data_IF_599013489346
#
_entry.id   IF_599013489346
#
_cell.length_a   1.000
_cell.length_b   1.000
_cell.length_c   1.000
_cell.angle_alpha   90.00
_cell.angle_beta   90.00
_cell.angle_gamma   90.00
#
_symmetry.space_group_name_H-M   'P 1'
#
loop_
_entity.id
_entity.type
_entity.pdbx_description
1 polymer ?
#
# COMPACT_ATOMS: atom_id res chain seq x y z
N UNK A 1 72.72 -20.04 -0.71
CA UNK A 1 71.49 -18.83 -1.01
C UNK A 1 70.26 -19.53 -0.61
N UNK A 2 69.64 -18.77 0.25
CA UNK A 2 68.67 -19.54 1.08
C UNK A 2 67.31 -18.51 0.53
N UNK A 3 66.55 -19.99 -0.05
CA UNK A 3 65.43 -19.48 -0.87
C UNK A 3 64.40 -19.05 0.41
N UNK A 4 64.01 -18.27 0.43
CA UNK A 4 62.59 -17.74 1.51
C UNK A 4 61.29 -17.55 0.57
N UNK A 5 60.20 -18.35 1.38
CA UNK A 5 58.89 -18.51 0.64
C UNK A 5 58.04 -17.87 1.16
N UNK A 6 57.39 -16.79 0.59
CA UNK A 6 55.95 -16.09 1.55
C UNK A 6 54.93 -17.24 1.34
N UNK A 7 54.82 -16.98 2.99
CA UNK A 7 53.21 -17.82 3.27
C UNK A 7 52.37 -16.66 3.05
N UNK A 8 51.67 -16.91 2.16
CA UNK A 8 50.25 -16.21 1.71
C UNK A 8 49.46 -16.24 3.02
N UNK A 9 48.86 -15.38 4.09
CA UNK A 9 47.86 -15.61 5.16
C UNK A 9 46.44 -15.38 4.46
N UNK A 10 45.78 -15.83 4.34
CA UNK A 10 44.24 -15.95 3.73
C UNK A 10 43.48 -15.79 5.04
N UNK A 11 42.93 -14.36 4.73
CA UNK A 11 42.10 -13.44 6.47
C UNK A 11 40.72 -13.82 5.63
N UNK A 12 40.33 -15.32 6.50
CA UNK A 12 39.04 -15.42 6.67
C UNK A 12 38.16 -14.33 7.09
N UNK A 13 37.53 -13.66 6.32
CA UNK A 13 36.49 -12.62 6.58
C UNK A 13 35.29 -13.22 7.49
N UNK A 14 35.49 -13.64 8.60
CA UNK A 14 34.04 -13.87 9.49
C UNK A 14 32.75 -13.12 9.18
N UNK A 15 31.63 -12.88 8.27
CA UNK A 15 30.71 -12.67 8.50
C UNK A 15 29.72 -12.85 9.85
N UNK A 16 29.59 -12.26 10.58
CA UNK A 16 28.99 -12.87 11.84
C UNK A 16 27.18 -12.53 11.32
N UNK A 17 26.36 -13.54 10.98
CA UNK A 17 25.45 -12.98 10.75
C UNK A 17 24.66 -12.40 11.97
N UNK A 18 24.43 -11.75 12.35
CA UNK A 18 23.70 -11.01 13.33
C UNK A 18 22.18 -11.56 13.13
N UNK A 19 21.53 -12.47 13.88
CA UNK A 19 20.17 -12.88 14.30
C UNK A 19 19.30 -11.62 14.34
N UNK A 20 18.50 -11.46 13.47
CA UNK A 20 17.15 -10.19 13.17
C UNK A 20 16.19 -10.30 14.84
N UNK A 21 16.46 -9.71 15.47
CA UNK A 21 15.11 -10.13 16.76
C UNK A 21 14.13 -9.65 16.13
N UNK A 22 13.21 -10.08 17.06
CA UNK A 22 11.76 -9.65 16.63
C UNK A 22 11.81 -8.04 17.13
N UNK A 23 11.35 -7.03 16.52
CA UNK A 23 10.96 -5.10 17.05
C UNK A 23 9.36 -4.94 16.51
N UNK A 24 9.45 -3.58 17.23
CA UNK A 24 7.93 -3.45 16.99
C UNK A 24 8.09 -1.87 16.41
N UNK A 25 7.07 -1.38 15.20
CA UNK A 25 7.61 -0.73 13.96
C UNK A 25 6.15 -0.04 14.29
N UNK A 26 6.02 1.43 14.84
CA UNK A 26 5.03 2.53 14.78
C UNK A 26 4.70 3.53 13.64
N UNK A 27 3.96 3.55 12.98
CA UNK A 27 3.69 4.24 11.65
C UNK A 27 2.19 5.36 12.35
N UNK A 28 2.68 6.67 11.87
CA UNK A 28 1.53 7.93 11.77
C UNK A 28 1.41 8.30 10.86
N UNK A 29 -0.01 8.93 10.23
CA UNK A 29 0.07 9.97 9.28
C UNK A 29 -1.37 10.77 8.85
N UNK A 30 -1.55 10.74 8.24
CA UNK A 30 -3.18 11.21 7.49
C UNK A 30 -3.48 10.99 6.31
N UNK A 31 -4.57 10.53 5.67
CA UNK A 31 -5.25 9.92 4.12
C UNK A 31 -5.44 11.81 4.15
N UNK A 32 -5.36 11.80 2.41
CA UNK A 32 -6.23 12.80 1.56
C UNK A 32 -7.21 12.67 1.64
N UNK A 33 -7.91 10.88 1.69
CA UNK A 33 -8.99 10.89 0.75
C UNK A 33 -9.94 9.50 1.48
N UNK A 34 -11.20 8.93 1.61
CA UNK A 34 -11.71 8.31 2.33
C UNK A 34 -11.66 6.95 2.01
N UNK A 35 -10.78 7.05 0.52
CA UNK A 35 -10.69 5.63 -0.87
C UNK A 35 -8.89 5.92 -0.58
N UNK A 36 -8.46 6.35 0.02
CA UNK A 36 -6.64 6.08 0.15
C UNK A 36 -6.21 5.08 0.83
N UNK A 37 -5.48 3.70 0.55
CA UNK A 37 -4.67 3.02 1.00
C UNK A 37 -3.44 2.92 1.29
N UNK A 38 -3.12 3.00 2.49
CA UNK A 38 -1.32 2.83 2.67
C UNK A 38 -1.50 1.33 2.92
N UNK A 39 -0.33 0.62 2.26
CA UNK A 39 0.94 -0.47 1.96
C UNK A 39 1.91 -0.59 3.41
N UNK A 40 1.67 -1.79 3.96
CA UNK A 40 3.08 -1.97 4.75
C UNK A 40 3.49 -3.18 4.40
N UNK A 41 4.95 -3.60 4.16
CA UNK A 41 5.47 -4.51 3.69
C UNK A 41 6.60 -4.70 4.97
N UNK A 42 6.13 -6.06 5.40
CA UNK A 42 7.07 -6.57 7.20
C UNK A 42 7.21 -8.19 6.23
N UNK A 43 8.62 -8.25 7.48
CA UNK A 43 9.03 -10.03 7.48
C UNK A 43 9.47 -10.53 8.99
N UNK A 44 9.20 -11.61 8.22
CA UNK A 44 9.35 -12.64 9.67
C UNK A 44 10.90 -13.65 9.69
N UNK A 45 12.29 -13.11 10.31
CA UNK A 45 13.32 -14.25 10.25
C UNK A 45 12.53 -15.69 11.08
N UNK A 46 11.74 -15.94 11.90
CA UNK A 46 11.46 -17.18 12.59
C UNK A 46 9.55 -17.14 12.51
N UNK A 47 9.50 -18.61 12.67
CA UNK A 47 7.70 -18.71 12.62
C UNK A 47 7.43 -17.62 13.96
N UNK A 48 6.36 -17.33 14.19
CA UNK A 48 6.06 -16.29 15.40
C UNK A 48 4.54 -15.82 15.71
N UNK A 49 4.18 -15.13 16.47
CA UNK A 49 2.93 -14.56 16.78
C UNK A 49 3.13 -12.97 16.67
N UNK A 50 2.67 -12.36 15.44
CA UNK A 50 2.58 -11.45 15.14
C UNK A 50 1.16 -10.39 14.99
N UNK A 51 1.26 -9.55 15.94
CA UNK A 51 0.09 -8.51 16.65
C UNK A 51 0.57 -7.21 15.44
N UNK A 52 -1.09 -6.93 15.16
CA UNK A 52 -1.06 -5.79 13.81
C UNK A 52 -2.42 -4.89 14.62
N UNK A 53 -2.14 -3.99 15.39
CA UNK A 53 -3.53 -3.14 15.89
C UNK A 53 -3.40 -1.96 15.47
N UNK A 54 -4.09 -1.00 15.43
CA UNK A 54 -4.59 0.31 14.92
C UNK A 54 -4.66 1.56 16.64
N UNK A 55 -4.58 2.51 16.90
CA UNK A 55 -5.12 3.42 17.99
C UNK A 55 -5.68 4.35 17.48
N UNK A 56 -6.02 4.65 16.02
CA UNK A 56 -6.49 5.60 15.24
C UNK A 56 -7.73 6.25 15.94
N UNK A 57 -8.45 5.42 15.53
CA UNK A 57 -10.45 5.35 15.88
C UNK A 57 -10.01 5.98 17.65
N UNK A 58 -9.14 5.60 18.76
CA UNK A 58 -9.57 5.74 20.10
C UNK A 58 -8.64 7.50 20.04
N UNK A 59 -8.21 7.38 18.90
CA UNK A 59 -7.17 8.82 18.76
C UNK A 59 -7.93 10.17 18.53
N UNK A 60 -9.14 9.63 17.85
CA UNK A 60 -10.15 10.44 16.89
C UNK A 60 -10.01 10.37 15.45
N UNK A 61 -9.21 9.52 15.02
CA UNK A 61 -9.23 8.68 13.42
C UNK A 61 -9.88 8.30 13.01
N UNK A 62 -10.31 7.83 11.98
CA UNK A 62 -11.50 7.38 11.13
C UNK A 62 -11.59 5.93 11.53
N UNK A 63 -12.46 5.19 11.94
CA UNK A 63 -12.64 3.56 12.08
C UNK A 63 -11.70 3.04 10.90
N UNK A 64 -10.93 2.36 11.18
CA UNK A 64 -9.63 1.89 10.17
C UNK A 64 -9.93 -0.10 10.09
N UNK A 65 -9.73 -0.25 8.70
CA UNK A 65 -9.71 -1.74 8.47
C UNK A 65 -8.29 -2.37 8.51
N UNK A 66 -7.73 -3.41 8.55
CA UNK A 66 -6.63 -3.85 7.83
C UNK A 66 -6.90 -5.19 8.07
N UNK A 67 -6.08 -5.24 6.95
CA UNK A 67 -6.00 -6.72 6.14
C UNK A 67 -4.79 -7.35 5.70
N UNK A 68 -4.90 -8.23 6.27
CA UNK A 68 -2.81 -8.98 6.21
C UNK A 68 -3.34 -10.05 5.02
N UNK A 69 -1.72 -9.89 4.16
CA UNK A 69 -1.30 -10.74 2.98
C UNK A 69 -0.07 -11.40 2.91
N UNK A 70 -0.56 -12.70 2.06
CA UNK A 70 0.93 -12.91 1.91
C UNK A 70 1.80 -12.39 0.81
N UNK A 71 3.09 -13.17 1.09
CA UNK A 71 3.81 -12.41 -0.09
C UNK A 71 3.36 -12.73 -1.40
N UNK A 72 2.35 -13.48 -1.82
CA UNK A 72 1.56 -13.59 -3.06
C UNK A 72 0.38 -12.91 -3.60
N UNK A 73 -0.04 -12.08 -2.44
CA UNK A 73 -1.18 -11.22 -2.58
C UNK A 73 -2.35 -11.72 -2.09
N UNK A 74 -2.50 -13.21 -1.39
CA UNK A 74 -3.51 -13.37 -0.95
C UNK A 74 -3.83 -13.23 0.75
N UNK A 75 -5.27 -13.00 0.85
CA UNK A 75 -5.48 -12.64 1.78
C UNK A 75 -5.45 -13.83 2.81
N UNK A 76 -5.04 -13.30 4.34
CA UNK A 76 -4.58 -14.22 5.29
C UNK A 76 -5.64 -13.69 6.48
N UNK A 77 -6.45 -13.00 6.26
CA UNK A 77 -7.20 -12.06 7.69
C UNK A 77 -7.21 -10.79 7.54
N UNK A 78 -8.24 -10.24 7.67
CA UNK A 78 -9.19 -8.88 7.44
C UNK A 78 -10.02 -8.85 8.94
N UNK A 79 -10.10 -7.49 9.01
CA UNK A 79 -10.47 -7.03 10.42
C UNK A 79 -10.83 -5.53 10.67
N UNK A 80 -11.67 -5.27 11.13
CA UNK A 80 -12.64 -4.19 11.26
C UNK A 80 -12.53 -3.29 12.63
N UNK A 81 -13.13 -4.64 13.42
CA UNK A 81 -13.20 -3.87 14.93
C UNK A 81 -12.68 -5.06 15.69
N UNK A 82 -11.75 -4.23 16.59
CA UNK A 82 -10.82 -4.66 17.29
C UNK A 82 -11.27 -5.44 18.68
N UNK A 83 -12.88 -5.00 18.92
CA UNK A 83 -13.71 -5.66 19.96
C UNK A 83 -14.08 -4.91 20.90
N UNK A 84 -14.03 -4.70 22.64
CA UNK A 84 -13.97 -3.89 22.85
C UNK A 84 -13.27 -3.26 23.39
N UNK A 85 -11.69 -3.06 22.73
CA UNK A 85 -10.76 -2.13 22.50
C UNK A 85 -9.74 -2.87 24.36
N UNK A 86 -8.91 -1.94 24.18
CA UNK A 86 -7.85 -2.42 25.35
C UNK A 86 -6.84 -1.68 24.86
N UNK A 87 -5.25 -2.60 25.69
CA UNK A 87 -4.35 -2.02 25.46
C UNK A 87 -3.02 -2.55 25.18
N UNK A 88 -1.74 -2.39 24.74
CA UNK A 88 -1.14 -2.99 23.68
C UNK A 88 0.42 -2.06 23.88
N UNK A 89 1.43 -3.06 24.53
CA UNK A 89 2.63 -2.22 24.35
C UNK A 89 3.41 -2.35 23.13
N UNK A 90 4.32 -0.96 22.83
CA UNK A 90 4.96 -1.17 21.09
C UNK A 90 6.00 -0.31 21.72
N UNK A 91 7.33 -0.82 21.28
CA UNK A 91 8.84 -0.05 21.83
C UNK A 91 8.82 0.71 23.09
N UNK A 92 8.12 -0.19 24.37
CA UNK A 92 8.03 0.50 25.64
C UNK A 92 7.00 1.69 25.79
N UNK A 93 5.67 2.26 24.92
CA UNK A 93 5.12 2.82 24.92
C UNK A 93 3.71 2.23 24.87
N UNK A 94 2.95 2.22 25.77
CA UNK A 94 1.31 1.85 25.80
C UNK A 94 0.45 2.38 25.15
N UNK A 95 0.04 1.85 23.74
CA UNK A 95 -0.87 1.88 23.03
C UNK A 95 -2.40 1.62 23.43
N UNK A 96 -3.32 2.53 23.71
CA UNK A 96 -4.65 2.10 23.84
C UNK A 96 -5.47 1.88 22.09
N UNK A 97 -6.42 1.01 21.92
CA UNK A 97 -6.99 0.95 20.76
C UNK A 97 -8.55 0.87 21.29
N UNK A 98 -9.79 1.18 20.50
CA UNK A 98 -10.78 1.44 21.08
C UNK A 98 -11.84 0.03 20.15
N UNK A 99 -13.23 0.12 20.01
CA UNK A 99 -14.02 -1.31 19.90
C UNK A 99 -13.88 -1.06 18.35
N UNK A 100 -13.94 0.08 17.84
CA UNK A 100 -13.60 0.63 16.05
C UNK A 100 -12.09 0.95 16.17
N UNK A 101 -11.11 0.08 15.99
CA UNK A 101 -9.66 0.42 15.89
C UNK A 101 -9.63 -1.19 15.54
N UNK A 102 -8.78 -1.41 14.47
CA UNK A 102 -8.41 -3.18 14.29
C UNK A 102 -7.54 -3.70 14.81
N UNK A 103 -7.65 -4.94 15.34
CA UNK A 103 -7.02 -5.61 16.28
C UNK A 103 -6.50 -7.06 15.62
N UNK A 104 -5.31 -7.39 15.16
CA UNK A 104 -4.96 -8.55 14.73
C UNK A 104 -3.62 -9.43 15.00
N UNK A 105 -4.20 -10.52 16.05
CA UNK A 105 -3.02 -11.30 16.37
C UNK A 105 -2.63 -12.61 15.93
N UNK A 106 -2.04 -13.04 15.11
CA UNK A 106 -2.22 -14.19 13.90
C UNK A 106 -0.25 -14.84 14.33
N UNK A 107 -0.30 -16.27 14.15
CA UNK A 107 0.98 -17.03 14.15
C UNK A 107 0.69 -17.34 12.18
N UNK A 108 2.05 -16.63 12.11
CA UNK A 108 2.59 -16.75 11.04
C UNK A 108 4.39 -17.37 10.72
N UNK A 109 4.43 -17.88 9.64
CA UNK A 109 5.57 -18.65 9.37
C UNK A 109 6.75 -17.66 9.13
N UNK A 110 7.56 -18.00 9.06
CA UNK A 110 9.19 -17.07 8.49
C UNK A 110 8.60 -16.84 6.72
N UNK A 111 8.65 -15.61 6.62
CA UNK A 111 8.44 -15.00 5.27
C UNK A 111 7.79 -13.68 5.47
N UNK A 112 7.64 -13.51 3.74
CA UNK A 112 7.41 -11.53 4.10
C UNK A 112 5.66 -11.86 3.65
N UNK A 113 5.52 -10.61 3.96
CA UNK A 113 4.12 -10.28 3.89
C UNK A 113 3.47 -8.97 4.11
N UNK A 114 2.18 -8.43 3.64
CA UNK A 114 2.17 -7.30 3.11
C UNK A 114 0.45 -6.99 4.29
N UNK A 115 0.35 -6.07 4.83
CA UNK A 115 -0.48 -5.16 5.81
C UNK A 115 -1.24 -3.96 4.52
N UNK A 116 -2.53 -4.37 4.57
CA UNK A 116 -3.33 -2.83 4.10
C UNK A 116 -4.25 -2.11 5.16
N UNK A 117 -4.21 -1.08 4.80
CA UNK A 117 -4.52 0.15 5.91
C UNK A 117 -5.79 0.69 5.26
N UNK A 118 -7.51 0.62 5.64
CA UNK A 118 -8.19 1.84 4.27
C UNK A 118 -9.00 2.16 5.86
N UNK A 119 -9.86 2.71 5.83
CA UNK A 119 -11.03 3.43 5.97
C UNK A 119 -12.54 2.63 5.82
N UNK A 120 -13.16 2.15 7.00
CA UNK A 120 -14.09 1.66 7.55
C UNK A 120 -15.34 2.89 6.14
N UNK A 121 -15.91 1.98 4.80
CA UNK A 121 -16.70 -0.10 4.54
C UNK A 121 -15.56 0.20 3.29
N UNK A 122 -14.26 0.61 3.16
CA UNK A 122 -13.59 0.28 2.52
C UNK A 122 -12.19 -1.33 2.76
N UNK A 123 -13.28 -2.52 2.21
CA UNK A 123 -12.70 -3.69 2.36
C UNK A 123 -12.42 -4.01 1.25
N UNK A 124 -11.58 -4.89 1.10
CA UNK A 124 -10.92 -6.15 0.48
C UNK A 124 -12.38 -6.81 -0.91
N UNK A 125 -11.85 -6.84 -1.85
CA UNK A 125 -12.75 -6.99 -2.95
C UNK A 125 -13.34 -8.91 -3.17
N UNK A 126 -11.75 -9.24 -2.63
CA UNK A 126 -11.89 -10.92 -2.43
C UNK A 126 -10.62 -10.82 -1.92
N UNK A 127 -10.49 -12.34 -1.94
CA UNK A 127 -9.00 -13.00 -1.24
C UNK A 127 -7.66 -12.53 -1.64
N UNK A 128 -7.58 -11.72 -2.92
CA UNK A 128 -6.70 -11.35 -3.84
C UNK A 128 -6.32 -10.07 -4.03
N UNK A 129 -5.19 -9.49 -3.72
CA UNK A 129 -5.02 -8.09 -2.90
C UNK A 129 -5.12 -7.18 -4.60
N UNK A 130 -4.95 -7.85 -5.53
CA UNK A 130 -4.64 -7.66 -6.94
C UNK A 130 -6.42 -7.52 -7.43
N UNK A 131 -7.03 -7.85 -7.04
CA UNK A 131 -8.81 -7.67 -7.21
C UNK A 131 -9.09 -6.27 -6.71
N UNK A 132 -8.04 -4.86 -5.75
CA UNK A 132 -8.83 -4.05 -5.30
C UNK A 132 -9.74 -4.04 -3.85
N UNK A 133 -10.22 -2.65 -3.35
CA UNK A 133 -11.20 -2.60 -2.54
C UNK A 133 -12.27 -2.21 -2.72
N UNK A 134 -13.15 -2.26 -2.47
CA UNK A 134 -14.68 -2.01 -2.58
C UNK A 134 -15.38 -0.47 -3.12
N UNK A 135 -14.20 0.73 -2.06
CA UNK A 135 -14.60 1.76 -2.91
C UNK A 135 -13.00 2.77 -3.60
N UNK A 136 -12.37 1.85 -4.12
CA UNK A 136 -11.27 2.28 -4.87
C UNK A 136 -11.53 3.53 -5.69
N UNK A 137 -12.73 3.41 -6.17
CA UNK A 137 -13.11 4.97 -6.83
C UNK A 137 -13.99 6.36 -6.53
N UNK A 138 -14.33 5.82 -5.24
CA UNK A 138 -15.40 6.97 -4.52
C UNK A 138 -14.27 7.48 -3.70
N UNK A 139 -13.57 8.96 -3.41
CA UNK A 139 -13.00 9.26 -2.61
C UNK A 139 -13.66 10.03 -1.41
N UNK A 140 -15.16 9.80 -1.68
CA UNK A 140 -15.41 10.87 -0.56
C UNK A 140 -16.74 9.89 -0.31
N UNK A 141 -16.45 8.57 0.08
CA UNK A 141 -17.90 7.57 0.12
C UNK A 141 -18.24 7.54 1.02
N UNK A 142 -17.55 8.08 2.20
CA UNK A 142 -17.95 8.24 4.04
C UNK A 142 -19.23 9.72 3.95
N UNK A 143 -19.23 10.78 3.03
CA UNK A 143 -20.16 11.40 2.67
C UNK A 143 -21.93 11.10 2.93
N UNK A 144 -22.13 9.88 2.45
CA UNK A 144 -23.08 9.19 2.32
C UNK A 144 -23.69 9.04 3.98
N UNK A 145 -22.75 8.73 5.25
CA UNK A 145 -23.03 8.58 6.44
C UNK A 145 -23.52 9.56 7.26
N UNK A 146 -23.37 11.12 6.81
CA UNK A 146 -24.54 11.95 6.97
C UNK A 146 -23.17 12.78 7.89
N UNK A 147 -21.76 12.88 8.56
CA UNK A 147 -21.21 13.97 8.43
C UNK A 147 -21.03 15.26 8.16
N UNK A 148 -20.90 16.27 9.22
CA UNK A 148 -20.71 17.40 8.78
C UNK A 148 -19.33 17.99 7.89
N UNK A 149 -18.53 17.30 8.01
CA UNK A 149 -16.87 17.28 7.18
C UNK A 149 -17.22 16.95 6.13
N UNK A 150 -18.11 15.63 5.94
CA UNK A 150 -18.72 15.58 4.58
C UNK A 150 -17.38 14.51 4.37
N UNK A 151 -16.15 13.59 4.79
CA UNK A 151 -15.40 12.88 4.52
C UNK A 151 -14.84 12.17 6.28
N UNK A 152 -14.19 10.65 5.80
CA UNK A 152 -13.80 10.59 7.42
C UNK A 152 -14.87 10.67 8.25
N UNK A 153 -16.27 10.29 7.79
CA UNK A 153 -17.34 10.22 8.52
C UNK A 153 -17.24 8.68 9.19
N UNK A 154 -18.17 9.22 11.08
CA UNK A 154 -18.13 7.48 11.35
C UNK A 154 -19.37 6.88 10.64
N UNK A 155 -19.41 5.52 10.56
CA UNK A 155 -20.42 4.32 10.16
C UNK A 155 -21.25 4.42 11.45
N UNK A 156 -21.07 4.13 12.72
CA UNK A 156 -21.85 3.66 13.91
C UNK A 156 -21.46 5.13 14.78
N UNK A 157 -23.01 6.10 15.33
CA UNK A 157 -23.55 6.87 16.06
C UNK A 157 -23.38 6.62 17.14
N UNK A 158 -23.35 5.30 17.79
CA UNK A 158 -23.17 4.44 18.96
C UNK A 158 -22.73 3.61 19.26
N UNK A 159 -21.89 3.90 20.79
CA UNK A 159 -20.82 2.86 20.69
C UNK A 159 -21.31 1.32 21.45
N UNK A 160 -20.83 0.09 21.75
CA UNK A 160 -21.42 -0.84 22.64
C UNK A 160 -22.09 -0.58 23.94
N UNK A 161 -21.62 0.63 24.52
CA UNK A 161 -22.06 0.34 25.80
C UNK A 161 -23.67 1.78 25.29
N UNK A 162 -23.60 2.14 24.09
CA UNK A 162 -24.97 2.84 23.76
C UNK A 162 -24.34 4.45 23.88
N UNK A 163 -23.57 4.41 24.61
CA UNK A 163 -22.79 6.46 24.26
C UNK A 163 -22.82 6.76 23.02
N UNK A 164 -22.89 7.79 22.67
CA UNK A 164 -23.04 8.71 21.76
C UNK A 164 -21.55 8.46 20.69
N UNK A 165 -21.24 8.69 19.58
CA UNK A 165 -20.11 8.84 19.13
C UNK A 165 -20.06 9.56 18.32
N UNK A 166 -18.60 10.61 17.70
CA UNK A 166 -18.69 11.61 16.84
C UNK A 166 -18.60 11.22 15.78
N UNK A 167 -19.77 11.63 14.99
CA UNK A 167 -19.67 11.74 13.52
C UNK A 167 -18.40 11.90 12.67
N UNK A 168 -17.90 13.24 13.20
CA UNK A 168 -17.10 13.94 12.29
C UNK A 168 -15.50 13.56 12.36
N UNK A 169 -15.15 12.42 12.05
CA UNK A 169 -13.82 11.55 12.32
C UNK A 169 -12.64 12.80 11.27
N UNK A 170 -11.73 12.67 11.73
CA UNK A 170 -10.09 12.99 11.56
C UNK A 170 -9.69 11.87 10.31
N UNK A 171 -8.67 12.66 9.73
CA UNK A 171 -7.67 11.68 8.28
C UNK A 171 -6.87 11.53 9.10
N UNK A 172 -6.60 11.11 10.56
CA UNK A 172 -5.62 11.09 11.03
C UNK A 172 -5.67 9.13 11.31
N UNK A 173 -4.58 8.44 11.22
CA UNK A 173 -4.19 7.08 11.67
C UNK A 173 -2.71 6.65 11.96
N UNK A 174 -2.97 5.79 12.99
CA UNK A 174 -1.87 4.89 13.60
C UNK A 174 -1.74 3.75 13.40
N UNK A 175 -0.86 3.22 13.18
CA UNK A 175 -0.69 1.85 12.98
C UNK A 175 0.73 1.13 13.78
N UNK A 176 0.32 -0.34 14.30
CA UNK A 176 1.46 -0.71 14.95
C UNK A 176 1.89 -2.39 14.53
N UNK A 177 2.47 -2.49 13.80
CA UNK A 177 3.27 -3.83 13.94
C UNK A 177 4.48 -4.53 14.49
N UNK A 178 4.03 -5.66 15.53
CA UNK A 178 4.53 -5.79 16.38
C UNK A 178 5.20 -7.44 16.16
N UNK A 179 6.10 -7.39 16.78
CA UNK A 179 7.12 -8.72 16.74
C UNK A 179 7.44 -9.45 15.11
N UNK A 180 8.28 -8.44 14.37
CA UNK A 180 8.87 -8.71 13.30
C UNK A 180 10.20 -8.33 12.95
N UNK A 181 10.78 -8.78 12.10
CA UNK A 181 11.98 -8.68 11.91
C UNK A 181 12.05 -7.15 10.85
N UNK A 182 11.85 -6.53 10.02
CA UNK A 182 11.37 -5.17 9.61
C UNK A 182 10.39 -5.11 9.20
N UNK A 183 9.62 -3.63 9.19
CA UNK A 183 8.35 -2.68 8.94
C UNK A 183 8.46 -1.32 8.09
N UNK A 184 8.13 -1.60 6.80
CA UNK A 184 8.36 -0.30 5.94
C UNK A 184 6.54 -0.30 5.21
N UNK A 185 6.64 1.33 5.39
CA UNK A 185 5.43 1.95 4.32
C UNK A 185 6.09 1.72 2.69
N UNK A 186 5.36 0.79 1.70
CA UNK A 186 5.23 0.87 0.81
C UNK A 186 4.40 2.01 -0.45
N UNK A 187 5.09 3.13 -1.04
CA UNK A 187 4.85 3.40 -1.67
C UNK A 187 4.45 3.20 -3.21
N UNK A 188 3.09 2.51 -3.62
CA UNK A 188 3.07 1.64 -4.66
C UNK A 188 3.34 3.34 -6.06
N UNK A 189 4.27 3.52 -6.72
CA UNK A 189 4.00 4.60 -8.00
C UNK A 189 3.05 4.59 -8.62
N UNK A 190 1.94 5.51 -8.58
CA UNK A 190 1.59 5.61 -9.71
C UNK A 190 0.93 4.99 -10.86
N UNK A 191 0.68 3.77 -11.49
CA UNK A 191 0.95 3.21 -12.45
C UNK A 191 1.06 4.25 -13.47
N UNK A 192 2.16 3.38 -14.31
CA UNK A 192 2.53 4.57 -15.67
C UNK A 192 1.23 5.00 -16.91
N UNK A 193 0.47 4.94 -16.22
CA UNK A 193 -0.77 5.71 -16.86
C UNK A 193 -0.62 6.87 -17.60
N UNK A 194 0.19 8.02 -17.15
CA UNK A 194 1.17 8.94 -17.16
C UNK A 194 2.05 8.69 -18.83
N UNK A 195 2.67 7.74 -18.53
CA UNK A 195 3.23 7.29 -19.64
C UNK A 195 2.85 6.49 -20.18
N UNK A 196 1.58 5.98 -20.36
CA UNK A 196 0.49 5.76 -21.40
C UNK A 196 -0.44 6.93 -22.30
N UNK A 197 -0.51 7.64 -21.12
CA UNK A 197 -1.00 8.84 -21.93
C UNK A 197 0.14 9.95 -22.86
N UNK A 198 1.20 9.81 -22.36
CA UNK A 198 2.42 10.78 -23.18
C UNK A 198 2.53 10.03 -24.31
N UNK A 199 2.42 8.32 -24.19
CA UNK A 199 2.80 7.82 -25.59
C UNK A 199 1.39 8.11 -26.90
N UNK A 200 0.53 7.99 -25.94
CA UNK A 200 -0.92 8.17 -27.04
C UNK A 200 -0.74 9.73 -27.55
N UNK A 201 -0.34 10.42 -27.10
CA UNK A 201 -0.17 11.71 -27.84
C UNK A 201 0.75 12.30 -28.58
N UNK A 202 2.08 10.69 -28.80
CA UNK A 202 2.52 11.54 -29.83
C UNK A 202 2.78 10.81 -31.24
N UNK A 203 1.41 9.44 -30.89
CA UNK A 203 0.90 8.89 -31.92
C UNK A 203 0.04 9.94 -32.46
N UNK A 204 -0.51 10.83 -32.49
CA UNK A 204 -1.71 12.00 -32.93
C UNK A 204 -0.61 12.97 -33.93
N UNK A 205 0.72 13.32 -33.07
CA UNK A 205 1.39 14.32 -33.83
C UNK A 205 2.14 13.53 -34.67
N UNK A 206 2.88 12.43 -34.65
CA UNK A 206 3.18 11.80 -35.96
C UNK A 206 2.59 11.45 -37.23
N UNK A 207 1.30 11.32 -37.24
CA UNK A 207 0.42 11.27 -38.44
C UNK A 207 0.17 12.22 -39.02
N UNK A 208 0.81 13.86 -38.95
CA UNK A 208 -0.05 14.54 -39.96
C UNK A 208 1.46 15.10 -40.65
N UNK A 209 2.72 14.87 -41.03
CA UNK A 209 3.92 14.87 -41.36
C UNK A 209 4.44 14.30 -43.05
N UNK A 210 3.73 13.23 -43.24
CA UNK A 210 3.49 12.01 -44.37
C UNK A 210 3.02 12.23 -45.34
N UNK A 211 2.91 13.60 -46.14
CA UNK A 211 2.67 13.72 -47.19
C UNK A 211 2.82 14.91 -48.43
N UNK A 212 4.14 15.24 -48.19
CA UNK A 212 4.51 16.01 -49.33
C UNK A 212 4.98 15.39 -50.69
N UNK A 213 4.11 15.62 -51.78
CA UNK A 213 3.77 14.88 -52.81
C UNK A 213 5.10 15.27 -53.87
N UNK A 214 6.29 14.00 -54.26
CA UNK A 214 6.92 14.76 -55.25
C UNK A 214 6.36 14.26 -56.76
N UNK A 215 6.21 15.10 -57.27
CA UNK A 215 5.62 15.23 -59.04
C UNK A 215 6.86 15.40 -59.80
N UNK A 216 7.84 14.70 -60.16
CA UNK A 216 8.60 15.08 -61.40
C UNK A 216 8.11 13.99 -62.31
N UNK A 217 7.99 15.32 -63.28
CA UNK A 217 7.80 15.24 -64.62
C UNK A 217 8.21 14.04 -66.23
N UNK A 218 7.59 13.35 -66.52
CA UNK A 218 8.02 13.06 -67.42
C UNK A 218 7.63 13.26 -68.62
N UNK A 219 8.83 13.80 -69.59
CA UNK A 219 8.13 13.96 -71.21
C UNK A 219 8.27 12.89 -72.41
N UNK A 220 8.14 12.67 -73.02
CA UNK A 220 7.89 12.25 -74.29
C UNK A 220 7.50 10.44 -74.58
N UNK A 221 6.38 10.47 -75.39
CA UNK A 221 6.19 10.82 -77.23
C UNK A 221 5.25 10.74 -78.22
N UNK A 222 5.16 11.49 -79.19
CA UNK A 222 3.92 11.36 -80.13
C UNK A 222 4.67 10.25 -80.98
N UNK A 223 3.78 9.81 -81.61
CA UNK A 223 3.26 9.66 -83.20
C UNK A 223 2.18 10.07 -83.91
N UNK A 224 3.23 11.26 -85.09
CA UNK A 224 2.73 11.11 -86.68
C UNK A 224 0.71 11.17 -87.17
N UNK A 225 1.16 12.46 -87.95
CA UNK A 225 0.03 12.27 -88.75
C UNK A 225 -0.65 11.37 -90.01
N UNK A 226 -2.48 11.23 -90.28
CA UNK A 226 -2.88 11.38 -91.36
C UNK A 226 -3.87 12.06 -91.08
N UNK A 227 -3.93 13.40 -92.10
CA UNK A 227 -3.88 13.41 -93.74
C UNK A 227 -3.71 14.64 -94.13
#
# INVERSE_FOLDING_TARGET
MKKLFPVALLGACLTVATAVEAADFDFNGNFANDNDKLSFAFSLGSPGTVTLFTSSWLGGGFDPILTLWDGLGNQLAEQDDGGLGGSQLSNGVNFNYGEFDSYLAINLVAGNYLATLTQYDNFSVSAALADGFLRDADPQFTAAFGCSNGRFCEGSLTDSNGDPVEPNRTAAWDLHILNVANAQIVSVPEPPTLMLLSLSGLFLLGGRLGKARSTARADAASPVRLA
#
